data_IF_980804133560
#
_entry.id   IF_980804133560
#
_cell.length_a   1.000
_cell.length_b   1.000
_cell.length_c   1.000
_cell.angle_alpha   90.00
_cell.angle_beta   90.00
_cell.angle_gamma   90.00
#
_symmetry.space_group_name_H-M   'P 1'
#
loop_
_entity.id
_entity.type
_entity.pdbx_description
1 polymer ?
#
# COMPACT_ATOMS: atom_id res chain seq x y z
N UNK A 1 -3.42 -23.55 0.38
CA UNK A 1 -3.08 -22.37 0.91
C UNK A 1 -3.05 -22.74 2.15
N UNK A 2 -2.50 -22.08 3.19
CA UNK A 2 -2.58 -21.89 4.58
C UNK A 2 -2.74 -20.81 4.86
N UNK A 3 -4.14 -20.37 5.46
CA UNK A 3 -4.01 -18.68 6.06
C UNK A 3 -4.34 -18.55 7.56
N UNK A 4 -2.88 -17.31 8.14
CA UNK A 4 -3.41 -17.88 9.42
C UNK A 4 -4.19 -16.46 10.23
N UNK A 5 -4.60 -16.51 11.17
CA UNK A 5 -5.54 -15.99 12.02
C UNK A 5 -4.80 -15.72 13.28
N UNK A 6 -5.95 -15.52 14.20
CA UNK A 6 -5.43 -14.87 14.99
C UNK A 6 -4.60 -15.58 15.87
N UNK A 7 -5.08 -16.74 16.25
CA UNK A 7 -4.85 -18.02 16.85
C UNK A 7 -3.45 -18.77 16.70
N UNK A 8 -2.85 -18.47 15.12
CA UNK A 8 -1.67 -18.95 14.39
C UNK A 8 -0.58 -17.96 14.79
N UNK A 9 -0.36 -16.83 15.83
CA UNK A 9 0.54 -15.92 15.73
C UNK A 9 0.64 -15.62 17.35
N UNK A 10 2.21 -15.63 17.72
CA UNK A 10 2.38 -14.64 18.92
C UNK A 10 2.56 -13.68 18.73
N UNK A 11 1.54 -12.87 19.56
CA UNK A 11 2.26 -11.64 19.60
C UNK A 11 3.33 -10.99 20.98
N UNK A 12 3.60 -11.73 21.58
CA UNK A 12 4.62 -11.98 22.59
C UNK A 12 6.15 -11.13 22.32
N UNK A 13 6.10 -11.68 20.80
CA UNK A 13 7.44 -12.40 20.21
C UNK A 13 7.76 -10.46 19.59
N UNK A 14 6.93 -9.84 18.83
CA UNK A 14 6.93 -8.84 18.45
C UNK A 14 7.22 -7.34 19.30
N UNK A 15 6.11 -7.68 20.72
CA UNK A 15 5.88 -6.83 21.94
C UNK A 15 7.42 -7.03 22.77
N UNK A 16 8.12 -7.92 22.69
CA UNK A 16 9.85 -8.03 23.10
C UNK A 16 10.68 -7.63 22.50
N UNK A 17 10.44 -6.65 21.52
CA UNK A 17 11.42 -5.95 20.49
C UNK A 17 11.34 -4.46 20.66
N UNK A 18 12.67 -3.96 20.65
CA UNK A 18 12.54 -2.57 19.60
C UNK A 18 12.42 -2.12 18.41
N UNK A 19 11.20 -2.07 17.67
CA UNK A 19 10.83 -1.87 16.52
C UNK A 19 10.93 -0.02 16.08
N UNK A 20 12.15 -0.06 15.12
CA UNK A 20 12.26 1.39 14.16
C UNK A 20 11.04 1.03 12.91
N UNK A 21 10.47 2.22 13.08
CA UNK A 21 9.57 2.36 11.76
C UNK A 21 10.03 3.40 10.76
N UNK A 22 11.17 3.47 10.08
CA UNK A 22 11.69 4.71 9.16
C UNK A 22 10.28 4.86 7.71
N UNK A 23 10.35 6.19 7.94
CA UNK A 23 8.92 6.83 7.33
C UNK A 23 7.90 6.54 8.08
N UNK A 24 6.94 7.97 8.38
CA UNK A 24 5.90 7.88 8.73
C UNK A 24 4.70 9.06 7.77
N UNK A 25 4.44 7.99 6.41
CA UNK A 25 3.48 8.57 5.27
C UNK A 25 2.54 7.67 6.07
N UNK A 26 1.89 7.18 4.85
CA UNK A 26 0.50 6.14 4.91
C UNK A 26 0.56 4.89 5.35
N UNK A 27 1.58 4.52 5.14
CA UNK A 27 1.96 3.14 5.64
C UNK A 27 2.70 3.19 7.41
N UNK A 28 3.58 4.06 7.13
CA UNK A 28 4.33 4.17 8.05
C UNK A 28 3.35 4.59 9.36
N UNK A 29 2.39 5.29 9.65
CA UNK A 29 1.55 6.09 10.11
C UNK A 29 0.90 4.72 10.49
N UNK A 30 0.06 4.13 9.52
CA UNK A 30 -1.28 2.84 10.20
C UNK A 30 0.05 1.95 10.56
N UNK A 31 1.64 1.75 10.48
CA UNK A 31 1.95 0.50 11.07
C UNK A 31 2.50 0.71 12.91
N UNK A 32 3.31 2.31 12.69
CA UNK A 32 3.44 3.09 14.27
C UNK A 32 2.76 2.60 15.33
N UNK A 33 1.20 3.60 14.58
CA UNK A 33 0.32 3.60 15.28
C UNK A 33 -0.39 2.09 16.15
N UNK A 34 -0.74 1.10 14.76
CA UNK A 34 -1.51 -0.05 15.15
C UNK A 34 -0.26 -0.97 16.11
N UNK A 35 1.19 -0.81 16.08
CA UNK A 35 2.08 -1.60 16.37
C UNK A 35 2.11 -1.03 18.33
N UNK A 36 1.93 0.33 17.87
CA UNK A 36 2.17 1.02 19.57
C UNK A 36 0.49 0.53 20.44
N UNK A 37 -0.56 0.67 19.84
CA UNK A 37 -1.62 0.53 20.18
C UNK A 37 -1.86 -0.84 20.58
N UNK A 38 -0.65 -2.04 19.76
CA UNK A 38 -0.65 -3.18 20.12
C UNK A 38 0.47 -3.67 21.57
N UNK A 39 0.83 -2.28 22.08
CA UNK A 39 1.94 -2.67 22.88
C UNK A 39 3.19 -2.74 22.49
N UNK A 40 3.63 -2.67 21.50
CA UNK A 40 4.82 -2.52 20.94
C UNK A 40 5.61 -1.49 21.08
N UNK A 41 7.38 -1.75 21.62
CA UNK A 41 7.79 -0.37 21.55
C UNK A 41 8.64 0.09 20.69
N UNK A 42 7.66 1.08 19.82
CA UNK A 42 8.01 1.76 18.44
C UNK A 42 8.52 2.61 18.47
N UNK A 43 9.42 3.25 17.67
CA UNK A 43 10.52 4.54 17.44
C UNK A 43 10.35 4.72 16.36
N UNK A 44 9.27 6.07 15.46
CA UNK A 44 9.13 6.41 14.29
C UNK A 44 10.72 7.49 14.18
N UNK A 45 11.41 6.89 12.81
CA UNK A 45 12.45 7.04 12.57
C UNK A 45 12.33 8.26 11.12
N UNK A 46 12.38 9.21 11.59
CA UNK A 46 12.47 10.20 10.34
C UNK A 46 13.85 11.43 10.37
N UNK A 47 13.65 12.26 8.73
CA UNK A 47 14.76 13.28 8.70
C UNK A 47 14.19 14.14 9.59
N UNK A 48 15.07 14.83 10.40
CA UNK A 48 15.18 15.99 11.26
C UNK A 48 14.50 17.00 10.62
N UNK A 49 13.20 18.07 10.50
CA UNK A 49 12.59 18.96 10.14
C UNK A 49 11.76 18.32 9.02
N UNK A 50 11.64 16.80 9.34
CA UNK A 50 10.44 16.45 8.05
C UNK A 50 8.78 16.66 8.77
N UNK A 51 7.98 16.76 7.58
CA UNK A 51 6.69 17.60 7.82
C UNK A 51 5.83 16.84 8.38
N UNK A 52 6.36 15.34 8.97
CA UNK A 52 5.71 14.28 9.39
C UNK A 52 6.29 14.28 10.93
N UNK A 53 7.08 14.95 11.47
CA UNK A 53 7.68 14.30 12.71
C UNK A 53 6.92 14.96 13.83
N UNK A 54 6.08 16.50 13.68
CA UNK A 54 5.14 16.66 14.54
C UNK A 54 3.75 15.68 14.87
N UNK A 55 3.34 15.14 13.58
CA UNK A 55 2.45 14.40 13.66
C UNK A 55 2.56 13.17 14.42
N UNK A 56 3.63 12.60 14.15
CA UNK A 56 4.07 11.17 15.29
C UNK A 56 4.28 11.60 16.20
N UNK A 57 4.47 12.58 17.08
CA UNK A 57 4.63 13.32 18.51
C UNK A 57 3.52 13.21 18.76
N UNK A 58 2.82 14.25 17.95
CA UNK A 58 1.25 14.00 18.46
C UNK A 58 0.35 12.96 18.25
N UNK A 59 0.81 12.02 18.00
CA UNK A 59 0.34 10.67 17.76
C UNK A 59 0.59 9.98 18.89
N UNK A 60 1.78 10.65 20.21
CA UNK A 60 2.09 9.83 21.03
C UNK A 60 3.07 8.90 21.07
N UNK A 61 3.94 9.04 19.94
CA UNK A 61 4.83 8.30 19.27
C UNK A 61 6.29 9.11 19.99
N UNK A 62 7.49 7.93 19.99
CA UNK A 62 8.24 8.28 20.26
C UNK A 62 9.43 8.54 18.70
N UNK A 63 10.09 9.90 18.54
CA UNK A 63 10.83 10.34 17.36
C UNK A 63 11.97 10.43 17.62
N UNK A 64 12.97 10.03 16.33
CA UNK A 64 13.95 10.37 16.48
C UNK A 64 14.99 10.08 15.25
N UNK A 65 15.95 10.61 14.90
CA UNK A 65 16.73 10.68 13.58
C UNK A 65 16.57 8.97 13.17
N UNK A 66 16.63 8.54 11.43
CA UNK A 66 17.21 7.41 11.19
C UNK A 66 18.30 6.89 11.76
N UNK A 67 19.58 7.19 11.96
CA UNK A 67 21.08 6.96 12.24
C UNK A 67 20.89 6.65 14.03
N UNK A 68 20.08 7.26 14.71
CA UNK A 68 19.68 7.27 16.50
C UNK A 68 19.14 5.96 16.54
N UNK A 69 17.90 5.77 15.79
CA UNK A 69 16.63 4.90 15.91
C UNK A 69 17.44 3.43 15.75
N UNK A 70 18.15 3.58 14.76
CA UNK A 70 18.04 2.00 14.24
C UNK A 70 19.52 1.45 15.06
N UNK A 71 20.86 1.99 15.91
CA UNK A 71 21.47 1.84 16.63
C UNK A 71 21.31 0.70 17.64
N UNK A 72 19.77 1.13 18.58
CA UNK A 72 18.97 0.34 19.31
C UNK A 72 17.71 -0.70 18.51
N UNK A 73 17.59 -0.81 17.56
CA UNK A 73 16.25 -1.66 16.84
C UNK A 73 16.83 -3.34 17.48
N UNK A 74 15.58 -3.59 17.23
CA UNK A 74 15.81 -5.39 17.24
C UNK A 74 15.56 -6.08 16.03
N UNK A 75 14.24 -5.07 15.46
CA UNK A 75 13.35 -4.58 13.91
C UNK A 75 13.75 -3.34 13.48
N UNK A 76 14.22 -3.49 12.32
CA UNK A 76 14.03 -2.39 11.07
C UNK A 76 13.29 -2.06 10.45
N UNK A 77 11.65 -1.64 10.27
CA UNK A 77 10.71 -1.69 9.43
C UNK A 77 10.92 -0.65 8.38
N UNK A 78 11.16 -0.74 7.17
CA UNK A 78 11.47 0.57 6.17
C UNK A 78 10.03 0.56 5.60
N UNK A 79 9.54 1.87 5.37
CA UNK A 79 8.43 2.57 5.05
C UNK A 79 8.60 3.71 4.60
N UNK A 80 9.90 4.29 4.36
CA UNK A 80 10.04 5.04 3.15
C UNK A 80 9.54 4.81 1.76
N UNK A 81 9.25 6.03 0.73
CA UNK A 81 8.90 5.73 -0.05
C UNK A 81 10.19 4.84 -1.11
N UNK A 82 9.87 3.68 -1.91
CA UNK A 82 10.63 3.04 -2.51
C UNK A 82 11.96 3.41 -3.42
N UNK A 83 11.58 4.70 -3.75
CA UNK A 83 12.91 5.41 -4.71
C UNK A 83 14.21 5.71 -3.46
N UNK A 84 13.63 6.31 -2.38
CA UNK A 84 14.43 7.03 -1.53
C UNK A 84 14.82 5.66 -0.71
N UNK A 85 14.19 4.21 -0.31
CA UNK A 85 14.81 3.25 0.96
C UNK A 85 16.41 3.13 0.77
N UNK A 86 17.00 3.22 -0.68
CA UNK A 86 18.82 2.59 -0.95
C UNK A 86 18.97 3.61 -0.40
N UNK A 87 19.38 5.21 -0.65
CA UNK A 87 19.89 5.81 -0.23
C UNK A 87 19.62 6.26 1.02
N UNK A 88 18.94 5.98 1.89
CA UNK A 88 18.50 6.21 3.24
C UNK A 88 18.94 4.47 3.75
N UNK A 89 18.88 3.57 3.76
CA UNK A 89 19.56 2.36 3.59
C UNK A 89 21.09 2.54 3.81
N UNK A 90 21.86 2.74 2.61
CA UNK A 90 23.56 2.95 2.40
C UNK A 90 23.81 4.00 3.39
N UNK A 91 23.39 4.83 3.70
CA UNK A 91 23.72 6.31 4.49
C UNK A 91 23.72 6.30 6.22
N UNK A 92 22.24 5.47 6.04
CA UNK A 92 21.62 5.58 8.01
C UNK A 92 21.42 4.32 8.00
N UNK A 93 20.69 3.37 8.04
CA UNK A 93 20.49 2.05 8.32
C UNK A 93 21.56 1.23 8.56
N UNK A 94 22.17 0.68 7.10
CA UNK A 94 23.47 -0.28 7.30
C UNK A 94 24.68 0.58 7.67
N UNK A 95 25.31 1.61 8.46
CA UNK A 95 25.53 1.48 9.15
C UNK A 95 25.75 1.36 10.39
N UNK A 96 24.46 1.94 10.76
CA UNK A 96 23.73 1.65 12.27
C UNK A 96 23.58 0.19 12.54
N UNK A 97 22.89 -0.71 11.66
CA UNK A 97 22.07 -1.77 11.63
C UNK A 97 22.95 -2.64 13.00
N UNK A 98 22.96 -3.60 14.03
CA UNK A 98 22.97 -4.36 14.98
C UNK A 98 22.74 -5.60 13.95
N UNK A 99 24.13 -6.28 14.20
CA UNK A 99 24.57 -7.71 13.06
C UNK A 99 23.39 -8.75 13.25
N UNK A 100 22.68 -9.10 14.64
CA UNK A 100 21.54 -9.69 14.34
C UNK A 100 19.60 -9.25 14.44
N UNK A 101 19.69 -8.02 14.08
CA UNK A 101 18.52 -7.07 13.91
C UNK A 101 17.87 -7.69 12.30
N UNK A 102 16.75 -7.74 12.72
CA UNK A 102 15.65 -7.94 11.46
C UNK A 102 15.22 -6.84 10.65
N UNK A 103 15.71 -7.14 9.36
CA UNK A 103 15.70 -6.01 8.71
C UNK A 103 14.04 -6.61 7.52
N UNK A 104 13.04 -5.30 7.86
CA UNK A 104 11.46 -5.91 7.53
C UNK A 104 11.31 -4.83 6.19
N UNK A 105 10.20 -4.68 5.51
CA UNK A 105 9.57 -4.49 4.67
C UNK A 105 7.78 -4.34 4.55
N UNK A 106 7.43 -3.81 4.01
CA UNK A 106 5.86 -3.72 3.71
C UNK A 106 5.53 -3.73 1.74
N UNK A 107 6.85 -3.63 1.18
CA UNK A 107 6.83 -4.01 0.03
C UNK A 107 8.24 -4.71 -0.61
N UNK A 108 8.25 -5.78 -1.78
CA UNK A 108 9.43 -6.04 -2.44
C UNK A 108 10.25 -5.64 -2.95
N UNK A 109 9.94 -4.49 -3.68
CA UNK A 109 10.50 -3.87 -4.78
C UNK A 109 11.86 -3.70 -4.43
N UNK A 110 12.56 -3.38 -3.26
CA UNK A 110 14.15 -3.05 -3.05
C UNK A 110 14.30 -4.21 -3.37
N UNK A 111 13.91 -4.99 -2.08
CA UNK A 111 14.86 -6.58 -2.04
C UNK A 111 14.56 -7.47 -3.81
N UNK A 112 14.15 -7.21 -4.22
CA UNK A 112 13.49 -7.76 -5.23
C UNK A 112 14.61 -7.85 -6.75
N UNK A 113 14.39 -6.47 -6.29
CA UNK A 113 14.81 -5.70 -8.06
C UNK A 113 16.37 -5.72 -7.39
N UNK A 114 17.15 -5.88 -6.40
CA UNK A 114 18.76 -6.05 -5.87
C UNK A 114 19.21 -4.47 -5.64
N UNK A 115 18.30 -3.48 -5.35
CA UNK A 115 18.60 -2.12 -5.15
C UNK A 115 19.48 -2.31 -3.70
N UNK A 116 18.89 -2.94 -2.39
CA UNK A 116 19.40 -3.18 -1.49
C UNK A 116 19.97 -4.54 -1.22
N UNK A 117 20.78 -4.72 -0.77
CA UNK A 117 21.82 -6.20 -0.60
C UNK A 117 22.43 -6.10 1.13
N UNK A 118 20.89 -6.85 1.90
CA UNK A 118 21.20 -6.80 3.23
C UNK A 118 22.73 -7.97 3.41
N UNK A 119 23.31 -7.61 4.49
CA UNK A 119 24.29 -8.34 5.18
C UNK A 119 23.72 -9.67 5.38
N UNK A 120 24.28 -11.32 5.25
CA UNK A 120 23.65 -12.01 5.12
C UNK A 120 23.24 -12.80 6.78
N UNK A 121 24.11 -11.79 8.20
CA UNK A 121 23.46 -11.60 9.36
C UNK A 121 22.28 -12.00 9.80
N UNK A 122 21.60 -10.75 8.76
CA UNK A 122 20.45 -10.39 9.37
C UNK A 122 19.41 -10.83 8.51
N UNK A 123 18.22 -11.33 9.19
CA UNK A 123 17.29 -11.42 8.70
C UNK A 123 16.26 -10.66 8.12
N UNK A 124 15.55 -11.13 7.07
CA UNK A 124 14.92 -10.02 5.96
C UNK A 124 13.46 -10.72 5.40
N UNK A 125 12.96 -9.82 6.31
CA UNK A 125 11.28 -10.26 6.40
C UNK A 125 10.59 -9.20 5.57
N UNK A 126 9.21 -9.66 5.08
CA UNK A 126 8.13 -8.70 4.25
C UNK A 126 6.79 -9.05 5.08
N UNK A 127 6.22 -7.95 5.46
CA UNK A 127 4.70 -7.62 6.17
C UNK A 127 3.62 -6.54 5.30
N UNK A 128 3.41 -7.19 3.99
CA UNK A 128 2.36 -6.40 3.47
C UNK A 128 0.84 -5.78 3.07
N UNK A 129 0.12 -5.83 4.03
CA UNK A 129 -0.91 -5.71 3.97
C UNK A 129 -1.62 -5.08 2.43
N UNK A 130 -2.64 -5.80 2.50
CA UNK A 130 -3.27 -5.38 1.11
C UNK A 130 -4.32 -3.95 0.82
N UNK A 131 -3.41 -3.15 0.64
CA UNK A 131 -4.80 -1.94 0.95
C UNK A 131 -3.74 -0.70 1.24
N UNK A 132 -4.45 0.54 1.09
CA UNK A 132 -3.86 1.36 1.23
C UNK A 132 -3.92 1.60 2.78
N UNK A 133 -2.41 2.47 3.26
CA UNK A 133 -1.94 2.59 4.79
C UNK A 133 -3.39 3.28 5.52
N UNK A 134 -4.45 4.40 5.20
CA UNK A 134 -5.12 4.88 5.90
C UNK A 134 -6.07 3.72 6.48
N UNK A 135 -6.46 2.57 4.85
CA UNK A 135 -7.33 1.50 5.20
C UNK A 135 -6.82 0.59 6.41
N UNK A 136 -6.00 0.50 6.67
CA UNK A 136 -4.92 -0.44 7.02
C UNK A 136 -5.14 -0.17 8.81
N UNK A 137 -4.94 1.40 8.97
CA UNK A 137 -5.50 1.87 10.07
C UNK A 137 -6.58 2.40 10.34
N UNK A 138 -7.72 2.48 9.77
CA UNK A 138 -9.08 3.06 9.98
C UNK A 138 -9.51 1.75 9.86
N UNK A 139 -9.62 0.62 9.64
CA UNK A 139 -10.30 -0.94 9.80
C UNK A 139 -9.23 -1.46 11.29
N UNK A 140 -8.12 -1.30 11.63
CA UNK A 140 -8.06 -1.73 12.43
C UNK A 140 -8.28 -1.03 14.15
N UNK A 141 -8.98 0.67 13.69
CA UNK A 141 -9.14 1.16 15.15
C UNK A 141 -10.53 0.46 15.30
N UNK A 142 -11.42 0.26 14.20
CA UNK A 142 -12.79 -0.79 14.11
C UNK A 142 -12.90 -1.94 14.65
N UNK A 143 -11.53 -2.07 15.04
CA UNK A 143 -11.80 -3.68 15.21
C UNK A 143 -11.55 -5.22 14.21
N UNK A 144 -11.35 -4.74 12.80
CA UNK A 144 -11.03 -5.19 12.12
C UNK A 144 -9.57 -5.36 11.81
N UNK A 145 -9.37 -6.15 10.34
CA UNK A 145 -7.98 -5.72 10.02
C UNK A 145 -7.78 -6.31 8.04
N UNK A 146 -6.87 -5.25 7.66
CA UNK A 146 -6.60 -5.90 6.25
C UNK A 146 -5.96 -6.91 5.89
N UNK A 147 -6.19 -7.88 5.05
CA UNK A 147 -5.88 -8.83 4.43
C UNK A 147 -4.04 -8.59 4.38
N UNK A 148 -3.51 -9.67 5.16
CA UNK A 148 -1.72 -9.10 4.72
C UNK A 148 -0.85 -10.28 4.22
N UNK A 149 -0.02 -10.09 3.39
CA UNK A 149 0.90 -11.47 2.97
C UNK A 149 2.33 -11.11 3.55
N UNK A 150 3.08 -12.02 4.54
CA UNK A 150 3.64 -12.21 4.67
C UNK A 150 4.68 -13.03 4.18
N UNK A 151 6.26 -12.54 3.70
CA UNK A 151 7.59 -13.18 3.38
C UNK A 151 8.62 -13.11 4.16
N UNK A 152 9.43 -14.37 4.12
CA UNK A 152 10.69 -14.35 4.32
C UNK A 152 11.82 -14.92 3.51
N UNK A 153 12.85 -13.23 2.69
CA UNK A 153 13.83 -13.56 2.19
C UNK A 153 15.02 -14.47 2.76
N UNK A 154 15.23 -14.22 3.94
CA UNK A 154 16.22 -14.76 4.70
C UNK A 154 15.94 -14.97 5.78
N UNK A 155 16.45 -15.93 6.48
CA UNK A 155 16.12 -16.54 7.99
C UNK A 155 17.59 -16.52 8.49
N UNK A 156 18.07 -16.05 9.22
CA UNK A 156 19.25 -15.21 10.22
C UNK A 156 19.65 -15.77 11.83
N UNK A 157 17.97 -16.07 11.83
CA UNK A 157 17.72 -16.39 13.32
C UNK A 157 18.88 -17.49 13.83
N UNK A 158 19.24 -17.48 14.83
CA UNK A 158 19.76 -18.81 15.59
C UNK A 158 19.87 -19.33 16.80
N UNK A 159 19.41 -18.33 17.01
CA UNK A 159 19.96 -17.87 19.21
C UNK A 159 18.19 -17.75 19.70
N UNK A 160 17.49 -17.81 19.17
CA UNK A 160 15.60 -17.62 19.45
C UNK A 160 15.02 -18.96 19.50
N UNK A 161 13.59 -18.82 20.66
CA UNK A 161 12.86 -20.04 20.33
C UNK A 161 11.47 -19.95 19.21
N UNK A 162 12.17 -18.45 18.11
CA UNK A 162 10.98 -18.13 16.86
C UNK A 162 12.06 -17.90 16.17
N UNK A 163 11.35 -18.41 14.55
CA UNK A 163 11.79 -17.77 13.08
C UNK A 163 11.16 -16.66 12.81
N UNK A 164 12.19 -16.40 11.88
CA UNK A 164 12.05 -14.99 11.04
C UNK A 164 10.48 -14.61 10.52
N UNK A 165 9.80 -16.01 10.41
CA UNK A 165 8.15 -16.13 10.21
C UNK A 165 7.69 -15.95 11.05
N UNK A 166 7.97 -16.41 12.49
CA UNK A 166 7.06 -16.02 13.45
C UNK A 166 7.09 -14.80 14.11
N UNK A 167 8.44 -13.90 14.02
CA UNK A 167 8.34 -12.12 13.49
C UNK A 167 7.18 -12.20 12.61
N UNK A 168 7.29 -12.35 11.36
CA UNK A 168 6.52 -11.93 10.44
C UNK A 168 5.23 -12.15 10.97
N UNK A 169 4.73 -13.03 11.38
CA UNK A 169 3.07 -13.65 12.06
C UNK A 169 3.19 -12.52 12.98
N UNK A 170 3.69 -12.29 13.89
CA UNK A 170 3.73 -11.48 15.15
C UNK A 170 3.65 -10.06 14.71
N UNK A 171 4.57 -9.58 14.02
CA UNK A 171 4.14 -8.08 13.39
C UNK A 171 2.98 -8.07 12.79
N UNK A 172 2.79 -9.30 12.07
CA UNK A 172 1.27 -8.70 10.93
C UNK A 172 0.19 -9.18 12.05
N UNK A 173 0.10 -9.58 12.92
CA UNK A 173 -0.66 -9.53 14.02
C UNK A 173 -1.06 -8.24 14.85
N UNK A 174 0.21 -7.98 15.17
CA UNK A 174 0.46 -6.47 16.04
C UNK A 174 -0.66 -5.60 15.15
N UNK A 175 0.19 -5.52 13.30
CA UNK A 175 -0.67 -4.77 12.49
C UNK A 175 -2.33 -4.44 12.03
N UNK A 176 -2.62 -5.78 12.96
CA UNK A 176 -4.20 -6.24 12.76
C UNK A 176 -4.06 -7.66 11.67
N UNK A 177 -3.46 -7.95 11.22
CA UNK A 177 -3.81 -8.68 9.90
C UNK A 177 -4.04 -9.96 9.62
N UNK A 178 -3.97 -10.66 11.12
CA UNK A 178 -4.73 -11.76 11.07
C UNK A 178 -5.96 -11.90 11.90
N UNK A 179 -6.42 -10.32 11.67
CA UNK A 179 -8.15 -10.39 12.01
C UNK A 179 -8.95 -10.58 10.74
N UNK A 180 -7.85 -10.38 9.85
CA UNK A 180 -8.72 -10.78 8.27
C UNK A 180 -7.99 -12.00 7.66
N UNK A 181 -6.84 -12.32 7.92
CA UNK A 181 -6.46 -13.50 7.62
C UNK A 181 -4.72 -13.09 6.65
N UNK A 182 -3.78 -13.56 7.27
CA UNK A 182 -2.37 -14.03 6.31
C UNK A 182 -1.81 -14.98 5.29
N UNK A 183 -1.81 -14.42 4.18
CA UNK A 183 -1.01 -15.29 4.04
C UNK A 183 0.47 -15.74 3.72
N UNK A 184 1.25 -16.52 3.07
CA UNK A 184 2.72 -16.75 2.73
C UNK A 184 2.83 -16.73 1.57
N UNK A 185 3.99 -16.01 1.23
CA UNK A 185 4.45 -15.47 -0.15
C UNK A 185 5.89 -15.43 -0.43
N UNK A 186 6.30 -14.74 -1.63
CA UNK A 186 7.76 -14.64 -1.25
C UNK A 186 8.00 -12.89 -2.12
N UNK A 187 9.00 -12.39 -1.86
CA UNK A 187 9.33 -11.16 -2.27
C UNK A 187 9.28 -10.84 -3.68
N UNK A 188 9.31 -12.32 -4.41
CA UNK A 188 9.19 -12.14 -5.84
C UNK A 188 8.15 -11.83 -6.28
N UNK A 189 6.63 -13.11 -6.02
CA UNK A 189 4.99 -12.82 -6.60
C UNK A 189 4.30 -11.77 -5.49
N UNK A 190 4.83 -11.17 -4.42
CA UNK A 190 4.09 -9.78 -3.53
C UNK A 190 4.37 -8.84 -5.08
N UNK A 191 5.98 -8.90 -4.93
CA UNK A 191 6.67 -7.44 -6.04
C UNK A 191 6.00 -7.32 -7.29
N UNK A 192 5.69 -8.42 -7.67
CA UNK A 192 5.18 -8.45 -9.19
C UNK A 192 3.63 -8.58 -9.03
N UNK A 193 3.07 -9.16 -8.05
CA UNK A 193 1.41 -9.37 -8.30
C UNK A 193 1.02 -8.04 -7.91
N UNK A 194 1.48 -7.37 -6.63
CA UNK A 194 1.39 -5.54 -6.10
C UNK A 194 1.42 -5.29 -7.44
N UNK A 195 2.80 -4.97 -8.06
CA UNK A 195 2.92 -3.73 -9.14
C UNK A 195 2.14 -4.07 -10.42
N UNK A 196 1.90 -5.36 -10.55
CA UNK A 196 0.57 -5.72 -11.79
C UNK A 196 -0.74 -5.47 -11.33
N UNK A 197 -1.22 -5.37 -10.00
CA UNK A 197 -2.41 -5.16 -9.47
C UNK A 197 -3.12 -3.63 -9.75
N UNK A 198 -1.75 -3.00 -9.16
CA UNK A 198 -1.96 -1.36 -9.07
C UNK A 198 -2.24 -0.61 -10.60
N UNK A 199 -1.05 -1.44 -11.30
CA UNK A 199 -0.91 -0.31 -13.10
C UNK A 199 -2.32 -1.23 -14.15
N UNK A 200 -2.95 -2.45 -13.70
CA UNK A 200 -3.84 -3.12 -14.44
C UNK A 200 -5.00 -2.91 -14.31
N UNK A 201 -5.41 -2.85 -12.93
CA UNK A 201 -6.49 -3.11 -11.76
C UNK A 201 -6.70 -1.81 -11.29
N UNK A 202 -6.62 -1.47 -9.92
CA UNK A 202 -6.38 -1.33 -8.90
C UNK A 202 -6.33 0.53 -8.84
N UNK A 203 -5.41 0.97 -9.41
CA UNK A 203 -5.15 2.26 -9.87
C UNK A 203 -5.09 2.48 -11.39
N UNK A 204 -4.25 2.26 -12.35
CA UNK A 204 -4.11 2.19 -13.64
C UNK A 204 -5.41 2.34 -14.51
N UNK A 205 -6.17 0.49 -13.69
CA UNK A 205 -6.43 0.19 -14.82
C UNK A 205 -8.52 1.38 -14.60
N UNK A 206 -8.78 0.82 -13.77
CA UNK A 206 -9.97 1.42 -13.11
C UNK A 206 -10.03 2.99 -13.41
N UNK A 207 -8.91 3.52 -13.20
CA UNK A 207 -9.09 5.60 -13.38
C UNK A 207 -8.71 5.35 -14.46
N UNK A 208 -8.78 4.73 -15.62
CA UNK A 208 -8.35 5.04 -16.99
C UNK A 208 -10.35 4.51 -17.16
N UNK A 209 -10.42 3.67 -16.92
CA UNK A 209 -11.84 3.42 -17.38
C UNK A 209 -13.30 4.24 -16.66
N UNK A 210 -13.26 4.74 -15.87
CA UNK A 210 -13.61 5.98 -15.30
C UNK A 210 -13.35 6.86 -16.24
N UNK A 211 -12.43 7.50 -16.20
CA UNK A 211 -12.52 8.64 -17.20
C UNK A 211 -12.76 8.50 -18.59
N UNK A 212 -12.69 7.66 -19.32
CA UNK A 212 -13.39 6.95 -20.48
C UNK A 212 -14.54 6.85 -20.67
N UNK A 213 -15.19 6.76 -19.43
CA UNK A 213 -16.88 6.65 -19.22
C UNK A 213 -17.37 8.14 -19.15
N UNK A 214 -16.74 8.86 -18.21
CA UNK A 214 -17.13 10.26 -18.27
C UNK A 214 -17.20 11.10 -18.92
N UNK A 215 -16.01 11.02 -20.31
CA UNK A 215 -15.48 11.87 -21.49
C UNK A 215 -16.25 11.21 -22.21
N UNK A 216 -17.03 10.32 -22.54
CA UNK A 216 -17.83 9.44 -23.83
C UNK A 216 -19.35 9.80 -23.51
N UNK A 217 -19.26 9.98 -22.04
CA UNK A 217 -21.31 10.89 -21.60
C UNK A 217 -21.08 12.58 -22.10
N UNK A 218 -20.20 12.92 -21.39
CA UNK A 218 -19.66 14.58 -21.59
C UNK A 218 -19.61 15.10 -23.21
N UNK A 219 -18.99 14.22 -24.02
CA UNK A 219 -18.88 14.43 -25.23
C UNK A 219 -19.81 14.04 -26.48
N UNK A 220 -20.89 13.52 -25.39
CA UNK A 220 -22.48 12.99 -26.57
C UNK A 220 -23.31 14.19 -25.59
N UNK A 221 -22.74 15.26 -24.89
CA UNK A 221 -23.91 16.13 -24.26
C UNK A 221 -24.59 16.09 -23.23
N UNK A 222 -24.14 14.92 -22.54
CA UNK A 222 -25.32 14.71 -21.24
C UNK A 222 -24.32 15.73 -20.32
N UNK A 223 -24.69 16.04 -19.41
CA UNK A 223 -24.53 17.08 -18.10
C UNK A 223 -23.40 16.12 -17.22
N UNK A 224 -22.16 16.94 -16.53
CA UNK A 224 -20.88 16.34 -16.55
C UNK A 224 -21.64 16.11 -14.97
N UNK A 225 -22.32 16.36 -14.38
CA UNK A 225 -22.51 15.60 -12.87
C UNK A 225 -23.68 14.74 -13.03
N UNK A 226 -24.36 14.29 -13.97
CA UNK A 226 -24.72 12.48 -14.20
C UNK A 226 -23.42 11.67 -14.56
N UNK A 227 -22.99 12.28 -15.67
CA UNK A 227 -21.44 11.76 -16.24
C UNK A 227 -20.55 10.74 -14.81
N UNK A 228 -20.67 12.26 -13.71
CA UNK A 228 -19.77 11.94 -12.89
C UNK A 228 -20.51 10.90 -11.61
N UNK A 229 -21.91 10.55 -11.19
CA UNK A 229 -22.55 9.62 -10.81
C UNK A 229 -22.43 8.68 -11.20
N UNK A 230 -22.74 8.34 -12.66
CA UNK A 230 -22.70 7.25 -13.48
C UNK A 230 -21.18 6.69 -13.45
N UNK A 231 -20.51 7.27 -13.99
CA UNK A 231 -18.89 6.78 -14.08
C UNK A 231 -18.22 6.61 -12.88
N UNK A 232 -18.25 7.58 -11.65
CA UNK A 232 -17.16 7.36 -10.65
C UNK A 232 -18.40 7.44 -9.38
N UNK A 233 -19.53 7.86 -9.03
CA UNK A 233 -19.87 7.54 -7.93
C UNK A 233 -20.39 6.60 -7.62
N UNK A 234 -20.95 5.73 -8.40
CA UNK A 234 -21.41 4.51 -8.12
C UNK A 234 -20.80 3.64 -8.26
N UNK A 235 -19.73 3.53 -8.73
CA UNK A 235 -18.29 2.44 -8.57
C UNK A 235 -18.05 1.74 -7.43
N UNK A 236 -18.18 2.90 -6.80
CA UNK A 236 -18.01 2.35 -5.30
C UNK A 236 -19.33 1.24 -4.88
N UNK A 237 -20.38 1.58 -5.16
CA UNK A 237 -21.18 0.73 -4.78
C UNK A 237 -21.23 -0.34 -5.17
N UNK A 238 -20.70 -0.67 -6.38
CA UNK A 238 -20.55 -2.17 -7.05
C UNK A 238 -19.44 -2.74 -6.43
N UNK A 239 -18.21 -2.40 -6.35
CA UNK A 239 -16.92 -2.33 -5.66
C UNK A 239 -17.36 -3.05 -4.09
N UNK A 240 -18.53 -2.35 -3.98
CA UNK A 240 -18.67 -2.86 -2.51
C UNK A 240 -19.16 -4.34 -2.36
N UNK A 241 -20.70 -4.58 -3.22
CA UNK A 241 -21.10 -5.60 -3.52
C UNK A 241 -19.87 -6.69 -4.15
N UNK A 242 -18.81 -6.58 -4.76
CA UNK A 242 -18.21 -7.66 -5.01
C UNK A 242 -17.09 -7.88 -3.91
N UNK A 243 -17.04 -6.79 -2.95
CA UNK A 243 -16.22 -7.33 -1.91
C UNK A 243 -16.72 -8.40 -0.74
N UNK A 244 -18.30 -7.51 -0.73
CA UNK A 244 -18.79 -8.31 0.03
C UNK A 244 -19.23 -10.07 -0.09
N UNK A 245 -19.81 -10.28 -1.55
CA UNK A 245 -20.10 -11.64 -1.93
C UNK A 245 -19.47 -11.95 -3.03
N UNK A 246 -18.70 -11.80 -3.95
CA UNK A 246 -18.19 -11.62 -5.48
C UNK A 246 -19.04 -11.16 -6.42
N UNK A 247 -18.62 -11.54 -8.01
CA UNK A 247 -19.10 -10.81 -8.93
C UNK A 247 -20.54 -11.88 -9.05
N UNK A 248 -21.13 -12.50 -8.61
CA UNK A 248 -22.43 -13.43 -8.63
C UNK A 248 -23.52 -12.72 -7.38
N UNK A 249 -23.05 -12.05 -6.59
CA UNK A 249 -23.63 -11.92 -5.65
C UNK A 249 -23.89 -10.53 -6.20
N UNK A 250 -22.84 -9.27 -6.70
CA UNK A 250 -23.40 -8.07 -7.87
C UNK A 250 -24.16 -8.25 -8.42
N UNK A 251 -24.03 -9.59 -9.79
CA UNK A 251 -25.24 -9.82 -10.38
C UNK A 251 -26.68 -9.74 -9.77
N UNK A 252 -26.36 -10.64 -8.72
CA UNK A 252 -27.87 -10.56 -8.00
C UNK A 252 -28.73 -9.57 -7.77
N UNK A 253 -27.88 -9.01 -7.21
CA UNK A 253 -28.27 -7.77 -6.55
C UNK A 253 -28.67 -6.22 -7.51
N UNK A 254 -28.42 -6.50 -8.89
CA UNK A 254 -28.20 -5.41 -9.61
C UNK A 254 -29.64 -6.28 -10.58
N UNK A 255 -30.28 -4.87 -11.27
CA UNK A 255 -31.29 -5.10 -12.07
C UNK A 255 -31.01 -6.50 -13.37
N UNK A 256 -31.60 -6.79 -13.70
CA UNK A 256 -31.77 -7.98 -15.00
C UNK A 256 -31.21 -6.94 -15.95
N UNK A 257 -31.80 -5.89 -16.29
CA UNK A 257 -30.91 -4.80 -17.68
C UNK A 257 -29.61 -4.46 -17.51
N UNK A 258 -29.48 -4.26 -16.18
CA UNK A 258 -27.55 -3.99 -15.69
C UNK A 258 -26.85 -5.45 -15.86
N UNK A 259 -27.59 -6.46 -15.52
CA UNK A 259 -26.86 -8.16 -15.60
C UNK A 259 -26.93 -8.13 -17.33
N UNK A 260 -27.48 -7.82 -18.06
CA UNK A 260 -28.00 -8.42 -19.46
C UNK A 260 -26.87 -7.29 -20.28
N UNK A 261 -26.98 -5.86 -19.59
CA UNK A 261 -26.11 -5.10 -20.48
C UNK A 261 -24.67 -5.79 -20.13
N UNK A 262 -24.30 -5.77 -18.97
CA UNK A 262 -22.81 -6.48 -18.46
C UNK A 262 -22.38 -7.30 -19.64
N UNK A 263 -23.03 -8.67 -19.46
CA UNK A 263 -22.50 -10.21 -20.28
C UNK A 263 -22.49 -9.35 -21.57
N UNK A 264 -23.06 -8.42 -22.35
CA UNK A 264 -23.01 -7.84 -23.72
C UNK A 264 -22.50 -6.80 -23.49
N UNK A 265 -21.67 -5.91 -23.26
CA UNK A 265 -20.97 -4.99 -23.21
C UNK A 265 -19.61 -5.15 -22.65
N UNK A 266 -19.32 -5.31 -21.31
CA UNK A 266 -17.88 -5.42 -20.73
C UNK A 266 -17.05 -6.64 -21.55
N UNK A 267 -17.30 -7.85 -22.30
CA UNK A 267 -16.28 -8.27 -23.33
C UNK A 267 -15.30 -7.02 -24.46
N UNK A 268 -16.89 -5.99 -24.81
CA UNK A 268 -16.57 -4.58 -25.79
C UNK A 268 -15.72 -4.23 -25.30
N UNK A 269 -15.46 -4.03 -23.76
CA UNK A 269 -14.72 -2.83 -23.50
C UNK A 269 -13.17 -3.33 -23.11
N UNK A 270 -13.62 -4.66 -22.49
CA UNK A 270 -12.29 -5.76 -22.01
C UNK A 270 -12.17 -6.63 -23.17
N UNK A 271 -11.30 -6.34 -23.76
CA UNK A 271 -10.84 -7.25 -24.87
C UNK A 271 -9.99 -8.44 -25.21
N UNK A 272 -9.70 -9.10 -26.14
CA UNK A 272 -8.60 -9.57 -26.17
C UNK A 272 -7.24 -8.78 -25.84
N UNK A 273 -7.07 -7.64 -26.76
CA UNK A 273 -6.14 -6.85 -26.97
C UNK A 273 -5.95 -6.25 -25.14
N UNK A 274 -6.91 -5.73 -24.08
CA UNK A 274 -7.07 -5.44 -23.40
C UNK A 274 -6.18 -6.37 -22.12
N UNK A 275 -6.23 -7.59 -22.47
CA UNK A 275 -5.03 -8.64 -21.32
C UNK A 275 -4.31 -9.07 -22.34
N UNK A 276 -4.16 -8.57 -23.48
CA UNK A 276 -3.01 -8.61 -23.96
C UNK A 276 -1.53 -7.34 -23.46
N UNK A 277 -2.61 -6.33 -23.45
CA UNK A 277 -1.88 -5.23 -22.73
C UNK A 277 -1.52 -5.58 -21.48
N UNK A 278 -2.08 -6.20 -20.55
CA UNK A 278 -2.14 -7.20 -19.30
C UNK A 278 -0.58 -7.59 -19.24
N UNK A 279 -0.72 -8.41 -20.15
CA UNK A 279 0.45 -9.44 -20.58
C UNK A 279 1.59 -9.02 -20.18
N UNK A 280 1.63 -7.61 -21.70
CA UNK A 280 2.87 -6.71 -21.88
C UNK A 280 3.50 -6.15 -20.49
N UNK A 281 2.33 -5.81 -19.49
CA UNK A 281 2.64 -4.73 -18.03
C UNK A 281 3.45 -5.36 -17.42
N UNK A 282 2.55 -6.92 -17.20
CA UNK A 282 3.44 -8.09 -16.04
C UNK A 282 4.93 -8.13 -16.63
N UNK A 283 4.63 -8.59 -18.13
CA UNK A 283 6.56 -9.03 -18.19
C UNK A 283 7.22 -7.33 -18.55
N UNK A 284 6.96 -6.45 -18.48
CA UNK A 284 7.91 -5.29 -18.69
C UNK A 284 8.27 -4.95 -17.07
N UNK A 285 7.15 -5.31 -15.66
CA UNK A 285 7.21 -6.05 -14.55
C UNK A 285 8.60 -7.29 -14.45
N UNK A 286 8.03 -8.18 -14.38
CA UNK A 286 9.06 -8.81 -14.67
C UNK A 286 10.67 -9.24 -14.94
N UNK A 287 10.51 -8.39 -16.02
CA UNK A 287 11.80 -8.25 -16.43
C UNK A 287 12.63 -7.06 -15.83
N UNK A 288 11.97 -6.64 -14.65
CA UNK A 288 12.50 -5.05 -14.14
C UNK A 288 12.56 -3.67 -14.64
N UNK A 289 11.93 -3.94 -16.18
CA UNK A 289 11.78 -2.67 -17.02
C UNK A 289 11.29 -1.38 -16.30
N UNK A 290 10.03 -2.08 -15.63
CA UNK A 290 9.01 -1.11 -15.02
C UNK A 290 10.31 -0.28 -13.90
N UNK A 291 10.85 -0.81 -12.71
CA UNK A 291 11.47 -0.75 -11.77
C UNK A 291 12.69 0.54 -12.29
N UNK A 292 13.43 0.21 -13.51
CA UNK A 292 14.31 0.75 -13.84
C UNK A 292 14.00 2.20 -14.60
N UNK A 293 12.79 2.42 -15.12
CA UNK A 293 12.02 3.28 -15.59
C UNK A 293 11.11 4.27 -14.49
N UNK A 294 10.94 3.85 -13.71
CA UNK A 294 10.07 4.62 -12.55
C UNK A 294 11.29 5.57 -11.80
N UNK A 295 12.52 4.29 -11.47
CA UNK A 295 13.20 5.07 -10.60
C UNK A 295 14.33 6.17 -11.51
N UNK A 296 14.48 5.72 -12.90
CA UNK A 296 15.19 7.04 -13.71
C UNK A 296 14.27 8.34 -14.00
N UNK A 297 13.01 8.01 -13.74
CA UNK A 297 12.17 9.35 -13.48
C UNK A 297 12.01 9.93 -12.30
N UNK A 298 12.56 9.45 -10.81
CA UNK A 298 12.08 10.01 -9.92
C UNK A 298 13.64 10.28 -9.49
N UNK A 299 14.82 9.83 -10.41
CA UNK A 299 16.42 10.72 -10.13
C UNK A 299 16.11 11.46 -10.41
N UNK A 300 15.21 11.98 -11.77
CA UNK A 300 15.25 13.55 -12.34
C UNK A 300 14.08 14.72 -11.48
N UNK A 301 14.28 14.46 -10.25
CA UNK A 301 13.54 14.79 -9.31
C UNK A 301 14.54 15.20 -8.23
N UNK A 302 15.01 16.58 -7.83
CA UNK A 302 15.62 16.47 -6.43
C UNK A 302 14.95 16.29 -5.03
N UNK A 303 13.43 17.09 -5.28
CA UNK A 303 12.20 17.08 -4.17
C UNK A 303 11.54 16.00 -3.49
N UNK A 304 11.53 14.85 -4.09
CA UNK A 304 11.39 13.67 -3.79
C UNK A 304 9.32 13.62 -4.14
N UNK A 305 9.25 14.67 -5.21
CA UNK A 305 7.27 14.38 -5.71
C UNK A 305 7.66 13.94 -6.86
N UNK A 306 8.17 13.04 -7.33
CA UNK A 306 7.88 11.97 -8.39
C UNK A 306 8.89 12.81 -9.94
N UNK A 307 9.11 12.09 -10.92
CA UNK A 307 9.93 12.82 -12.10
C UNK A 307 9.27 13.37 -12.89
N UNK A 308 9.92 13.92 -14.05
CA UNK A 308 9.02 14.83 -15.27
C UNK A 308 7.67 13.97 -15.37
N UNK A 309 7.57 12.66 -15.62
CA UNK A 309 6.63 11.66 -16.44
C UNK A 309 5.36 11.29 -15.19
N UNK A 310 5.74 11.64 -13.89
CA UNK A 310 4.82 11.71 -12.39
C UNK A 310 4.30 13.25 -12.77
N UNK A 311 5.19 14.13 -12.50
CA UNK A 311 4.86 15.54 -12.46
C UNK A 311 3.73 16.05 -12.87
N UNK A 312 3.89 15.75 -14.97
CA UNK A 312 2.56 15.90 -16.00
C UNK A 312 1.32 14.92 -15.72
N UNK A 313 1.77 13.87 -15.42
CA UNK A 313 0.36 13.39 -15.19
C UNK A 313 -0.19 12.89 -13.88
N UNK A 314 0.03 13.93 -12.93
CA UNK A 314 -0.14 14.55 -11.97
C UNK A 314 -1.04 15.92 -12.34
N UNK A 315 -0.72 16.86 -12.60
CA UNK A 315 -1.17 17.94 -13.17
C UNK A 315 -2.27 17.84 -14.15
N UNK A 316 -1.98 17.12 -14.87
CA UNK A 316 -3.32 16.16 -16.16
C UNK A 316 -4.65 16.16 -15.17
N UNK A 317 -4.45 15.31 -14.72
CA UNK A 317 -5.47 14.13 -13.41
C UNK A 317 -5.71 15.67 -12.70
N UNK A 318 -5.08 16.50 -12.22
CA UNK A 318 -5.75 17.70 -11.13
C UNK A 318 -6.29 18.97 -12.13
N UNK A 319 -6.19 19.02 -13.10
CA UNK A 319 -7.00 19.39 -14.28
C UNK A 319 -7.99 19.10 -15.30
N UNK A 320 -8.57 17.42 -15.11
CA UNK A 320 -9.33 16.55 -15.62
C UNK A 320 -10.64 17.08 -14.98
N UNK A 321 -11.98 17.43 -15.93
CA UNK A 321 -13.34 18.20 -15.51
C UNK A 321 -13.70 17.23 -14.57
N UNK A 322 -13.94 15.96 -14.71
CA UNK A 322 -14.02 15.34 -13.73
C UNK A 322 -13.69 15.21 -12.52
N UNK A 323 -12.71 15.77 -12.09
CA UNK A 323 -12.03 16.57 -10.54
C UNK A 323 -13.13 17.89 -9.85
N UNK A 324 -13.18 18.95 -10.95
CA UNK A 324 -13.80 20.28 -10.68
C UNK A 324 -15.47 19.82 -10.09
N UNK A 325 -16.15 18.72 -11.03
CA UNK A 325 -17.02 18.61 -10.77
C UNK A 325 -17.15 17.39 -9.36
N UNK A 326 -16.93 16.30 -9.24
CA UNK A 326 -16.18 15.75 -8.40
C UNK A 326 -16.41 16.26 -7.14
N UNK A 327 -15.26 17.22 -6.79
CA UNK A 327 -15.30 18.24 -5.87
C UNK A 327 -16.48 18.99 -4.99
N UNK A 328 -17.29 19.68 -6.01
CA UNK A 328 -18.51 20.29 -6.09
C UNK A 328 -19.21 19.35 -5.41
N UNK A 329 -19.66 17.86 -6.38
CA UNK A 329 -20.66 17.11 -5.83
C UNK A 329 -20.28 16.35 -4.63
N UNK A 330 -19.07 16.12 -3.76
CA UNK A 330 -18.58 15.46 -2.85
C UNK A 330 -18.74 16.44 -1.78
N UNK A 331 -18.75 18.34 -1.86
CA UNK A 331 -18.73 18.69 -0.49
C UNK A 331 -20.22 18.74 0.10
N UNK A 332 -20.79 18.80 -1.09
CA UNK A 332 -22.84 18.42 -0.57
C UNK A 332 -23.21 17.49 -0.27
N UNK A 333 -22.27 15.95 0.27
CA UNK A 333 -22.54 14.68 0.10
C UNK A 333 -22.14 14.89 2.00
N UNK A 334 -23.34 15.25 2.60
CA UNK A 334 -22.77 15.13 4.13
C UNK A 334 -22.22 14.02 5.36
N UNK A 335 -22.13 12.95 4.75
CA UNK A 335 -22.17 11.64 5.11
C UNK A 335 -20.22 11.45 4.68
N UNK A 336 -20.08 12.30 3.87
CA UNK A 336 -18.55 11.84 3.18
C UNK A 336 -17.69 12.84 4.66
N UNK A 337 -17.91 13.53 4.95
CA UNK A 337 -17.72 15.07 5.81
C UNK A 337 -17.38 14.54 7.10
N UNK A 338 -18.00 13.28 7.54
CA UNK A 338 -18.38 12.76 9.14
C UNK A 338 -16.53 12.13 9.98
N UNK A 339 -16.05 11.32 8.68
CA UNK A 339 -14.79 10.46 9.15
C UNK A 339 -14.09 10.59 7.60
N UNK A 340 -13.01 11.47 7.82
CA UNK A 340 -12.30 11.51 5.68
C UNK A 340 -11.42 10.33 6.22
N UNK A 341 -11.21 9.27 4.93
CA UNK A 341 -9.75 8.01 5.48
C UNK A 341 -8.41 8.80 5.08
N UNK A 342 -8.28 10.02 4.05
CA UNK A 342 -7.23 10.75 3.79
C UNK A 342 -7.31 11.71 4.61
N UNK A 343 -6.84 12.67 5.62
CA UNK A 343 -6.48 13.97 6.01
C UNK A 343 -5.46 13.75 6.08
N UNK A 344 -4.94 15.26 5.32
CA UNK A 344 -3.55 15.14 5.29
C UNK A 344 -2.64 16.07 6.10
N UNK A 345 -3.02 16.84 7.16
CA UNK A 345 -3.12 17.45 8.61
C UNK A 345 -2.70 16.23 9.39
N UNK A 346 -3.67 15.11 9.31
CA UNK A 346 -2.90 13.95 10.24
C UNK A 346 -2.13 13.29 10.02
N UNK A 347 -2.48 12.68 8.41
CA UNK A 347 -1.81 11.17 8.17
C UNK A 347 -1.25 11.54 7.05
#
# INVERSE_FOLDING_TARGET
>A
MKIYYEDDANLEIIQSMNVTIVGYGSQGHAHANNLHESGVNVTVALREGSSSWKKAEEAGLNVSSVSESVKNADLVMILAPDEFQKDIYESEVKPNLKQDAILAFAHGFNIHFEKISPPETNSVIMIAPKGPGHTVRSTYVNGGGVPSLIAVYRDSITNNDFSARDVALSYAKANGGTRAGVLETSFKEETETDLFGEQAVLCGGITALIKAGYETLVEAGYSPEMAYFECLHETKLITDLIQEGGIANMHYSISNTAEYGDYLSGPKVITDKTKEAMKEILENIQSGNFANEFLNDCRQSNDGSGGPFMKSNREATKSHPIEEVGKELRSKMKFLNSQKLVDKEIN
#
